data_IF_420691411949
#
_entry.id   IF_420691411949
#
_cell.length_a   1.000
_cell.length_b   1.000
_cell.length_c   1.000
_cell.angle_alpha   90.00
_cell.angle_beta   90.00
_cell.angle_gamma   90.00
#
_symmetry.space_group_name_H-M   'P 1'
#
loop_
_entity.id
_entity.type
_entity.pdbx_description
1 polymer ?
#
# COMPACT_ATOMS: atom_id res chain seq x y z
N UNK A 1 -4.35 -26.23 3.03
CA UNK A 1 -4.44 -25.38 3.86
C UNK A 1 -3.21 -24.03 3.36
N UNK A 2 -1.93 -24.78 3.78
CA UNK A 2 -0.78 -23.55 2.54
C UNK A 2 -1.31 -23.38 1.82
N UNK A 3 -2.13 -23.81 0.80
CA UNK A 3 -2.28 -22.87 -0.32
C UNK A 3 -3.17 -21.39 -0.58
N UNK A 4 -4.16 -21.49 0.04
CA UNK A 4 -5.00 -20.36 0.10
C UNK A 4 -4.06 -18.93 1.18
N UNK A 5 -3.04 -19.30 1.82
CA UNK A 5 -2.53 -18.27 2.83
C UNK A 5 -1.37 -17.35 1.82
N UNK A 6 -0.70 -18.31 0.64
CA UNK A 6 0.44 -18.23 -0.21
C UNK A 6 -0.47 -17.13 -1.26
N UNK A 7 -1.65 -17.66 -1.61
CA UNK A 7 -2.33 -16.49 -2.83
C UNK A 7 -3.11 -15.35 -1.80
N UNK A 8 -3.59 -15.66 -0.76
CA UNK A 8 -3.90 -14.30 0.41
C UNK A 8 -2.54 -13.67 0.44
N UNK A 9 -1.47 -14.23 0.19
CA UNK A 9 0.50 -13.17 0.81
C UNK A 9 0.14 -12.77 -0.69
N UNK A 10 0.24 -13.45 -2.05
CA UNK A 10 0.55 -13.07 -3.35
C UNK A 10 -0.45 -11.62 -3.50
N UNK A 11 -1.36 -12.05 -2.51
CA UNK A 11 -2.53 -10.75 -3.17
C UNK A 11 -2.81 -9.70 -2.72
N UNK A 12 -2.32 -9.64 -1.51
CA UNK A 12 -1.53 -8.69 -0.51
C UNK A 12 -0.50 -7.83 -0.92
N UNK A 13 0.71 -8.23 -1.41
CA UNK A 13 1.88 -7.81 -1.83
C UNK A 13 1.36 -6.73 -3.18
N UNK A 14 0.60 -7.36 -4.26
CA UNK A 14 0.32 -6.64 -5.46
C UNK A 14 -0.48 -5.67 -5.25
N UNK A 15 -1.79 -5.87 -3.99
CA UNK A 15 -2.43 -4.36 -3.39
C UNK A 15 -1.49 -3.80 -2.90
N UNK A 16 -0.77 -3.82 -2.10
CA UNK A 16 0.84 -2.85 -1.34
C UNK A 16 1.04 -2.26 -2.46
N UNK A 17 1.99 -2.74 -3.57
CA UNK A 17 2.19 -2.50 -4.74
C UNK A 17 1.46 -1.18 -5.23
N UNK A 18 -0.02 -1.50 -5.41
CA UNK A 18 -0.86 -1.09 -6.10
C UNK A 18 -0.88 0.65 -5.15
N UNK A 19 -1.02 0.21 -3.87
CA UNK A 19 -1.24 1.47 -2.70
C UNK A 19 -0.40 2.40 -2.92
N UNK A 20 0.84 1.75 -3.04
CA UNK A 20 2.31 2.75 -2.98
C UNK A 20 2.73 3.18 -4.15
N UNK A 21 2.52 2.59 -5.30
CA UNK A 21 2.00 3.54 -6.68
C UNK A 21 1.07 4.44 -6.63
N UNK A 22 0.11 4.43 -6.56
CA UNK A 22 -0.97 5.52 -6.17
C UNK A 22 -0.53 6.56 -5.61
N UNK A 23 0.08 6.17 -4.20
CA UNK A 23 0.77 7.13 -3.00
C UNK A 23 1.91 8.30 -4.21
N UNK A 24 2.95 7.44 -4.64
CA UNK A 24 3.74 8.04 -5.46
C UNK A 24 3.29 8.75 -6.29
N UNK A 25 2.03 8.53 -7.43
CA UNK A 25 1.59 9.59 -8.47
C UNK A 25 0.98 10.76 -7.79
N UNK A 26 0.39 10.37 -6.58
CA UNK A 26 -0.45 11.52 -6.13
C UNK A 26 -0.06 12.39 -5.29
N UNK A 27 1.44 12.24 -4.49
CA UNK A 27 2.30 12.88 -4.39
C UNK A 27 3.30 13.56 -5.27
N UNK A 28 3.63 12.81 -6.68
CA UNK A 28 3.75 13.66 -8.05
C UNK A 28 3.28 14.97 -8.37
N UNK A 29 1.52 14.20 -8.12
CA UNK A 29 1.10 15.38 -8.54
C UNK A 29 0.47 16.59 -7.69
N UNK A 30 0.48 16.04 -6.21
CA UNK A 30 0.55 17.46 -5.55
C UNK A 30 1.45 18.08 -5.24
N UNK A 31 2.84 17.85 -5.83
CA UNK A 31 3.99 18.65 -6.32
C UNK A 31 3.51 19.39 -7.55
N UNK A 32 2.77 19.02 -8.15
CA UNK A 32 2.90 19.57 -9.82
C UNK A 32 2.13 20.74 -9.48
N UNK A 33 1.20 20.59 -8.96
CA UNK A 33 -0.43 21.85 -8.80
C UNK A 33 -0.81 23.05 -7.45
N UNK A 34 0.30 22.75 -6.63
CA UNK A 34 -0.01 23.51 -5.52
C UNK A 34 -0.80 22.76 -4.64
N UNK A 35 -0.27 21.84 -4.02
CA UNK A 35 -0.99 20.87 -2.83
C UNK A 35 -2.50 21.17 -1.98
N UNK A 36 -3.22 20.97 -2.55
CA UNK A 36 -4.57 21.53 -1.62
C UNK A 36 -4.65 20.26 -0.86
N UNK A 37 -5.63 21.02 0.10
CA UNK A 37 -5.83 19.91 1.08
C UNK A 37 -6.95 18.46 1.13
N UNK A 38 -7.01 18.54 -0.75
CA UNK A 38 -7.64 17.27 -0.72
C UNK A 38 -6.66 16.31 -1.19
N UNK A 39 -5.63 16.71 -1.93
CA UNK A 39 -4.18 15.85 -1.56
C UNK A 39 -4.05 15.15 -0.91
N UNK A 40 -3.43 16.18 0.24
CA UNK A 40 -3.34 15.40 1.79
C UNK A 40 -4.65 14.12 2.36
N UNK A 41 -5.38 14.73 2.01
CA UNK A 41 -6.49 13.65 2.46
C UNK A 41 -6.41 12.30 1.74
N UNK A 42 -6.00 12.40 0.10
CA UNK A 42 -5.67 11.17 -0.58
C UNK A 42 -4.74 10.50 0.25
N UNK A 43 -3.46 11.02 0.29
CA UNK A 43 -2.05 10.81 1.03
C UNK A 43 -2.24 9.97 1.97
N UNK A 44 -2.87 10.19 2.85
CA UNK A 44 -3.45 9.77 4.74
C UNK A 44 -4.36 8.95 4.09
N UNK A 45 -4.85 8.67 3.34
CA UNK A 45 -6.10 7.40 2.79
C UNK A 45 -4.99 6.01 2.47
N UNK A 46 -4.60 6.88 1.49
CA UNK A 46 -3.27 5.49 0.98
C UNK A 46 -2.56 5.28 1.94
N UNK A 47 -1.82 5.58 2.52
CA UNK A 47 -0.95 5.42 3.66
C UNK A 47 -1.75 4.79 4.82
N UNK A 48 -2.87 4.84 5.06
CA UNK A 48 -3.79 3.88 6.25
C UNK A 48 -3.84 2.49 5.84
N UNK A 49 -4.22 2.62 4.12
CA UNK A 49 -4.78 1.63 3.41
C UNK A 49 -3.17 0.52 3.33
N UNK A 50 -2.26 1.10 2.65
CA UNK A 50 -0.53 0.73 2.86
C UNK A 50 -0.39 -0.26 4.17
N UNK A 51 -0.45 1.01 5.37
CA UNK A 51 -0.25 -0.01 6.89
C UNK A 51 -1.22 -0.88 7.06
N UNK A 52 -2.53 -1.09 6.43
CA UNK A 52 -3.11 -2.41 7.09
C UNK A 52 -3.08 -3.48 6.28
N UNK A 53 -2.27 -3.16 4.90
CA UNK A 53 -1.91 -4.18 4.11
C UNK A 53 -0.76 -4.99 4.77
N UNK A 54 0.31 -3.90 5.14
CA UNK A 54 1.49 -4.29 5.85
C UNK A 54 1.06 -5.08 6.96
N UNK A 55 0.45 -4.69 8.15
CA UNK A 55 -0.09 -5.09 9.27
C UNK A 55 -0.19 -7.21 8.95
N UNK A 56 -1.20 -6.74 7.97
CA UNK A 56 -1.90 -8.59 7.36
C UNK A 56 -0.55 -9.05 7.10
N UNK A 57 0.40 -8.66 6.59
CA UNK A 57 1.42 -9.38 6.10
C UNK A 57 2.16 -9.67 6.91
N UNK A 58 2.49 -8.71 8.32
CA UNK A 58 3.26 -9.38 9.16
C UNK A 58 2.24 -10.40 9.79
N UNK A 59 1.04 -10.34 10.34
CA UNK A 59 -0.07 -11.45 11.18
C UNK A 59 0.18 -12.85 10.02
N UNK A 60 0.75 -12.74 8.88
CA UNK A 60 0.84 -13.76 8.14
C UNK A 60 2.44 -14.17 8.26
N UNK A 61 3.52 -14.11 8.85
CA UNK A 61 4.47 -14.23 8.90
C UNK A 61 5.41 -13.57 7.79
N UNK A 62 4.63 -12.66 7.34
CA UNK A 62 5.87 -12.29 6.14
C UNK A 62 6.44 -10.75 6.21
N UNK A 63 6.98 -10.30 5.71
CA UNK A 63 7.83 -8.93 5.76
C UNK A 63 7.17 -8.13 4.37
N UNK A 64 6.58 -7.39 4.62
CA UNK A 64 6.27 -6.11 3.60
C UNK A 64 7.19 -5.43 2.77
N UNK A 65 8.32 -5.60 3.15
CA UNK A 65 9.07 -4.66 2.78
C UNK A 65 10.04 -5.57 1.42
N UNK A 66 10.30 -7.20 2.14
CA UNK A 66 10.51 -7.82 1.22
C UNK A 66 10.15 -8.47 -0.50
N UNK A 67 10.40 -7.81 -1.54
CA UNK A 67 10.89 -7.96 -2.79
C UNK A 67 11.44 -9.35 -2.63
N UNK A 68 10.10 -10.50 -2.67
CA UNK A 68 11.20 -12.23 -3.04
C UNK A 68 11.02 -12.01 -4.73
#
# INVERSE_FOLDING_TARGET
MAGDEREEIQDLRRRLDEVRRRHHEAWLSGLSVGGGLAFHDQQTRLEDEARALESRLVELGEDPVSRG
#
